data_IF_063842702162
#
_entry.id   IF_063842702162
#
_cell.length_a   1.000
_cell.length_b   1.000
_cell.length_c   1.000
_cell.angle_alpha   90.00
_cell.angle_beta   90.00
_cell.angle_gamma   90.00
#
_symmetry.space_group_name_H-M   'P 1'
#
loop_
_entity.id
_entity.type
_entity.pdbx_description
1 polymer ?
#
# COMPACT_ATOMS: atom_id res chain seq x y z
N UNK A 1 68.38 -10.57 -9.24
CA UNK A 1 68.03 -11.48 -9.74
C UNK A 1 66.62 -11.84 -9.03
N UNK A 2 65.15 -11.80 -10.50
CA UNK A 2 64.11 -12.49 -10.16
C UNK A 2 62.69 -11.30 -9.33
N UNK A 3 62.61 -10.33 -10.24
CA UNK A 3 61.04 -10.02 -10.23
C UNK A 3 59.98 -11.14 -10.19
N UNK A 4 59.26 -11.17 -8.55
CA UNK A 4 57.98 -11.97 -9.36
C UNK A 4 56.57 -11.43 -8.48
N UNK A 5 56.00 -10.41 -8.65
CA UNK A 5 54.95 -9.71 -8.34
C UNK A 5 53.73 -11.14 -9.12
N UNK A 6 53.49 -11.92 -7.89
CA UNK A 6 52.71 -12.86 -7.85
C UNK A 6 50.93 -12.33 -7.80
N UNK A 7 50.24 -12.06 -8.99
CA UNK A 7 49.37 -11.57 -8.86
C UNK A 7 47.93 -13.08 -8.48
N UNK A 8 47.86 -12.89 -7.79
CA UNK A 8 46.43 -14.13 -6.99
C UNK A 8 45.31 -13.10 -8.10
N UNK A 9 44.68 -14.10 -8.98
CA UNK A 9 43.66 -14.02 -9.42
C UNK A 9 43.07 -15.06 -8.60
N UNK A 10 41.97 -14.13 -7.70
CA UNK A 10 40.86 -14.51 -7.00
C UNK A 10 39.97 -15.31 -8.16
N UNK A 11 40.16 -16.35 -8.46
CA UNK A 11 39.07 -17.14 -8.88
C UNK A 11 37.76 -17.12 -8.53
N UNK A 12 37.05 -16.21 -8.67
CA UNK A 12 35.23 -16.16 -8.23
C UNK A 12 35.11 -17.45 -8.51
N UNK A 13 34.84 -18.48 -7.56
CA UNK A 13 33.66 -19.76 -7.18
C UNK A 13 32.69 -18.76 -7.70
N UNK A 14 31.56 -19.08 -8.43
CA UNK A 14 30.40 -19.32 -8.60
C UNK A 14 29.65 -20.08 -7.74
N UNK A 15 28.93 -19.42 -6.93
CA UNK A 15 28.11 -20.78 -5.76
C UNK A 15 27.36 -21.21 -6.45
N UNK A 16 27.50 -22.66 -6.05
CA UNK A 16 26.50 -23.77 -6.82
C UNK A 16 25.54 -24.78 -6.19
N UNK A 17 25.28 -23.95 -5.22
CA UNK A 17 23.82 -24.15 -4.37
C UNK A 17 22.76 -23.42 -3.14
N UNK A 18 22.04 -23.65 -4.06
CA UNK A 18 20.83 -22.77 -3.35
C UNK A 18 21.29 -22.11 -1.97
N UNK A 19 22.21 -22.68 -1.23
CA UNK A 19 22.31 -21.95 0.43
C UNK A 19 23.28 -21.76 0.42
N UNK A 20 24.43 -21.46 -0.99
CA UNK A 20 25.66 -20.29 -0.96
C UNK A 20 25.21 -19.71 -1.24
N UNK A 21 24.23 -19.41 -2.27
CA UNK A 21 23.65 -18.14 -3.03
C UNK A 21 23.31 -17.61 -2.51
N UNK A 22 22.32 -17.87 -0.79
CA UNK A 22 22.02 -16.80 -0.15
C UNK A 22 22.54 -16.46 1.12
N UNK A 23 23.65 -17.06 1.26
CA UNK A 23 25.01 -16.79 2.14
C UNK A 23 25.70 -15.31 1.31
N UNK A 24 26.17 -15.87 0.33
CA UNK A 24 26.83 -14.64 -0.33
C UNK A 24 25.90 -13.63 -0.68
N UNK A 25 24.41 -13.21 -1.19
CA UNK A 25 23.88 -12.23 -0.92
C UNK A 25 23.59 -11.57 0.09
N UNK A 26 23.65 -12.01 1.23
CA UNK A 26 23.90 -11.57 2.88
C UNK A 26 24.90 -10.38 3.23
N UNK A 27 25.59 -11.21 2.67
CA UNK A 27 27.09 -10.80 2.81
C UNK A 27 27.70 -9.67 1.99
N UNK A 28 26.87 -9.85 0.75
CA UNK A 28 27.36 -8.55 -0.06
C UNK A 28 25.99 -7.30 0.15
N UNK A 29 25.26 -8.07 1.34
CA UNK A 29 24.11 -6.68 1.76
C UNK A 29 24.87 -5.59 2.57
N UNK A 30 25.50 -6.58 3.79
CA UNK A 30 26.10 -5.84 4.89
C UNK A 30 27.77 -5.27 4.21
N UNK A 31 28.44 -5.60 3.84
CA UNK A 31 29.29 -5.23 2.90
C UNK A 31 28.89 -3.63 2.11
N UNK A 32 27.80 -3.50 1.32
CA UNK A 32 27.04 -2.24 1.16
C UNK A 32 26.43 -0.99 1.95
N UNK A 33 25.80 -1.86 3.17
CA UNK A 33 25.71 -0.86 4.52
C UNK A 33 26.59 -0.20 4.53
N UNK A 34 27.96 -0.84 5.25
CA UNK A 34 29.04 -0.86 5.68
C UNK A 34 29.88 0.57 4.58
N UNK A 35 29.61 0.38 3.47
CA UNK A 35 29.80 1.07 2.26
C UNK A 35 29.05 2.65 2.76
N UNK A 36 28.07 2.53 2.92
CA UNK A 36 26.83 3.51 2.84
C UNK A 36 26.18 3.69 2.02
N UNK A 37 26.30 2.22 1.15
CA UNK A 37 25.22 2.35 -0.28
C UNK A 37 23.99 1.69 0.48
N UNK A 38 22.46 1.92 -0.40
CA UNK A 38 21.92 1.80 -0.09
C UNK A 38 21.11 0.65 -1.19
N UNK A 39 21.61 -0.84 -0.84
CA UNK A 39 21.77 -2.19 -1.49
C UNK A 39 20.45 -2.40 -2.09
N UNK A 40 19.14 -2.31 -1.72
CA UNK A 40 17.92 -2.45 -2.61
C UNK A 40 18.37 -1.64 -3.33
N UNK A 41 18.19 -0.27 -3.03
CA UNK A 41 18.50 0.94 -5.08
C UNK A 41 19.45 -0.15 -5.95
N UNK A 42 20.88 -0.61 -5.19
CA UNK A 42 22.04 -1.25 -6.06
C UNK A 42 21.12 -2.06 -6.96
N UNK A 43 20.83 -3.18 -6.44
CA UNK A 43 19.73 -3.93 -6.64
C UNK A 43 19.19 -3.82 -8.00
N UNK A 44 18.40 -3.03 -7.73
CA UNK A 44 17.45 -2.30 -9.03
C UNK A 44 18.25 -2.42 -10.21
N UNK A 45 19.05 -0.83 -9.61
CA UNK A 45 19.85 -0.34 -10.88
C UNK A 45 20.68 -1.82 -11.34
N UNK A 46 20.58 -2.91 -11.35
CA UNK A 46 21.39 -4.07 -11.84
C UNK A 46 20.47 -4.87 -12.69
N UNK A 47 19.11 -4.53 -12.67
CA UNK A 47 18.14 -5.19 -13.38
C UNK A 47 18.10 -4.76 -14.70
N UNK A 48 18.35 -5.87 -15.60
CA UNK A 48 18.30 -5.71 -16.84
C UNK A 48 17.03 -5.66 -17.10
N UNK A 49 16.88 -4.58 -18.50
CA UNK A 49 15.70 -4.57 -19.54
C UNK A 49 14.38 -5.50 -19.46
N UNK A 50 15.17 -6.96 -19.72
CA UNK A 50 14.14 -7.78 -19.81
C UNK A 50 13.62 -8.45 -18.59
N UNK A 51 14.31 -8.92 -17.48
CA UNK A 51 13.62 -8.61 -15.83
C UNK A 51 13.25 -8.21 -15.66
N UNK A 52 12.94 -6.48 -15.93
CA UNK A 52 12.50 -5.41 -15.51
C UNK A 52 10.99 -5.25 -16.49
N UNK A 53 10.75 -5.83 -17.63
CA UNK A 53 9.97 -6.38 -18.02
C UNK A 53 8.90 -7.41 -17.52
N UNK A 54 9.83 -8.62 -17.19
CA UNK A 54 8.68 -9.52 -17.03
C UNK A 54 8.14 -9.47 -15.61
N UNK A 55 9.54 -8.60 -14.73
CA UNK A 55 8.98 -7.89 -13.61
C UNK A 55 7.33 -7.23 -13.47
N UNK A 56 7.25 -6.71 -14.39
CA UNK A 56 6.38 -5.58 -14.06
C UNK A 56 5.06 -6.18 -15.01
N UNK A 57 4.86 -7.07 -15.87
CA UNK A 57 3.84 -7.84 -16.37
C UNK A 57 4.02 -9.30 -15.12
N UNK A 58 4.57 -9.35 -14.11
CA UNK A 58 3.87 -10.39 -12.84
C UNK A 58 3.43 -9.56 -11.93
N UNK A 59 3.50 -8.16 -11.78
CA UNK A 59 2.97 -7.21 -11.66
C UNK A 59 0.98 -7.32 -11.01
N UNK A 60 0.69 -7.07 -9.75
CA UNK A 60 -0.48 -6.74 -9.93
C UNK A 60 -1.37 -6.20 -10.29
N UNK A 61 -2.48 -6.19 -11.45
CA UNK A 61 -3.40 -4.77 -11.95
C UNK A 61 -3.83 -4.03 -10.60
N UNK A 62 -3.61 -3.00 -10.66
CA UNK A 62 -3.81 -1.98 -9.41
C UNK A 62 -5.53 -1.75 -9.43
N UNK A 63 -6.16 -1.93 -8.93
CA UNK A 63 -7.65 -1.92 -9.05
C UNK A 63 -8.21 -0.31 -7.91
N UNK A 64 -7.66 0.86 -8.20
CA UNK A 64 -8.14 2.11 -7.11
C UNK A 64 -9.50 2.39 -6.94
N UNK A 65 -10.54 3.03 -6.04
CA UNK A 65 -11.42 3.69 -5.76
C UNK A 65 -11.71 4.78 -6.02
N UNK A 66 -12.53 5.13 -7.18
CA UNK A 66 -12.77 5.71 -7.86
C UNK A 66 -13.66 7.29 -7.32
N UNK A 67 -13.97 6.79 -6.35
CA UNK A 67 -15.37 7.43 -5.60
C UNK A 67 -17.01 6.61 -5.81
N UNK A 68 -17.66 7.28 -4.91
CA UNK A 68 -19.02 6.48 -4.94
C UNK A 68 -19.63 7.36 -5.89
N UNK A 69 -19.97 6.54 -7.17
CA UNK A 69 -21.12 6.94 -8.65
C UNK A 69 -22.18 6.76 -8.07
N UNK A 70 -22.01 5.32 -8.23
CA UNK A 70 -23.69 4.42 -7.72
C UNK A 70 -24.31 3.71 -7.48
N UNK A 71 -25.17 3.29 -6.60
CA UNK A 71 -25.20 1.81 -5.75
C UNK A 71 -24.56 0.92 -6.99
N UNK A 72 -25.16 0.74 -8.18
CA UNK A 72 -25.15 -0.24 -8.89
C UNK A 72 -23.57 -0.34 -9.51
N UNK A 73 -22.85 0.61 -9.52
CA UNK A 73 -21.19 0.31 -9.73
C UNK A 73 -20.38 -0.22 -8.61
N UNK A 74 -21.09 0.53 -7.47
CA UNK A 74 -20.49 -0.49 -6.40
C UNK A 74 -20.53 -1.36 -5.95
N UNK A 75 -22.00 -2.09 -6.29
CA UNK A 75 -22.24 -3.52 -6.21
C UNK A 75 -21.32 -4.14 -6.86
N UNK A 76 -22.04 -4.14 -8.61
CA UNK A 76 -21.00 -4.29 -9.25
C UNK A 76 -18.98 -4.68 -9.16
N UNK A 77 -18.54 -3.45 -8.74
CA UNK A 77 -17.13 -3.72 -7.84
C UNK A 77 -16.71 -4.76 -6.50
N UNK A 78 -17.61 -4.57 -5.82
CA UNK A 78 -18.20 -5.40 -4.87
C UNK A 78 -17.91 -7.01 -5.07
N UNK A 79 -18.93 -7.33 -6.45
CA UNK A 79 -19.53 -8.49 -6.60
C UNK A 79 -18.45 -9.43 -7.94
N UNK A 80 -17.28 -8.36 -8.65
CA UNK A 80 -16.13 -8.68 -9.35
C UNK A 80 -15.25 -9.08 -8.21
N UNK A 81 -14.93 -8.20 -7.51
CA UNK A 81 -13.98 -8.54 -6.38
C UNK A 81 -14.71 -10.23 -5.55
N UNK A 82 -15.42 -10.37 -4.82
CA UNK A 82 -15.88 -11.77 -4.60
C UNK A 82 -15.97 -12.62 -5.75
N UNK A 83 -16.08 -12.63 -6.74
CA UNK A 83 -16.38 -13.23 -7.86
C UNK A 83 -14.31 -14.28 -8.03
N UNK A 84 -13.50 -13.21 -8.15
CA UNK A 84 -12.29 -13.31 -8.06
C UNK A 84 -11.66 -14.07 -6.60
N UNK A 85 -11.89 -13.92 -5.50
CA UNK A 85 -11.56 -14.44 -4.81
C UNK A 85 -12.41 -15.81 -4.17
N UNK A 86 -13.56 -16.12 -5.13
CA UNK A 86 -14.09 -17.39 -4.63
C UNK A 86 -13.17 -18.79 -4.81
N UNK A 87 -13.30 -19.92 -4.26
CA UNK A 87 -12.01 -20.88 -4.25
C UNK A 87 -12.71 -22.01 -5.57
N UNK A 88 -11.64 -21.86 -5.82
CA UNK A 88 -12.14 -23.35 -7.05
C UNK A 88 -12.69 -24.03 -6.39
N UNK A 89 -13.48 -24.79 -7.76
CA UNK A 89 -14.39 -25.98 -7.71
C UNK A 89 -13.82 -26.98 -6.66
N UNK A 90 -14.03 -27.16 -5.69
CA UNK A 90 -13.74 -28.56 -4.82
C UNK A 90 -14.91 -29.56 -4.49
N UNK A 91 -15.70 -30.68 -5.32
CA UNK A 91 -16.55 -31.41 -4.84
C UNK A 91 -16.62 -31.93 -3.50
N UNK A 92 -15.74 -31.63 -2.65
CA UNK A 92 -15.54 -32.25 -1.24
C UNK A 92 -15.79 -30.75 -0.43
N UNK A 93 -15.69 -29.76 -0.57
CA UNK A 93 -16.20 -28.49 -0.12
C UNK A 93 -17.17 -27.94 0.26
N UNK A 94 -18.14 -28.51 -0.69
CA UNK A 94 -19.62 -28.08 -1.21
C UNK A 94 -20.69 -28.63 -0.01
N UNK A 95 -20.00 -29.73 1.02
CA UNK A 95 -21.18 -29.93 2.03
C UNK A 95 -21.24 -29.06 3.08
N UNK A 96 -20.29 -28.26 3.11
CA UNK A 96 -20.33 -27.08 4.27
C UNK A 96 -20.88 -25.54 4.03
N UNK A 97 -22.15 -25.41 4.49
CA UNK A 97 -22.66 -24.85 4.57
C UNK A 97 -22.02 -23.80 5.61
N UNK A 98 -21.06 -23.66 6.92
CA UNK A 98 -20.01 -23.26 7.79
C UNK A 98 -19.29 -22.18 6.30
N UNK A 99 -18.76 -22.67 5.41
CA UNK A 99 -18.11 -21.55 4.43
C UNK A 99 -18.46 -20.13 4.21
N UNK A 100 -20.54 -20.37 4.06
CA UNK A 100 -21.01 -19.79 3.18
C UNK A 100 -21.30 -18.67 4.24
N UNK A 101 -21.34 -19.08 5.55
CA UNK A 101 -21.49 -18.33 6.67
C UNK A 101 -20.35 -17.21 7.29
N UNK A 102 -19.12 -17.82 7.15
CA UNK A 102 -17.82 -17.49 7.30
C UNK A 102 -17.69 -15.91 6.23
N UNK A 103 -17.85 -16.72 5.30
CA UNK A 103 -17.59 -15.65 3.66
C UNK A 103 -18.54 -14.18 3.69
N UNK A 104 -20.01 -14.60 3.94
CA UNK A 104 -20.55 -13.43 4.32
C UNK A 104 -20.35 -12.68 5.73
N UNK A 105 -19.46 -13.32 7.17
CA UNK A 105 -18.88 -12.62 8.13
C UNK A 105 -18.29 -11.83 7.66
N UNK A 106 -17.27 -12.16 7.07
CA UNK A 106 -15.93 -11.18 6.19
C UNK A 106 -16.68 -10.46 5.41
N UNK A 107 -17.55 -10.61 4.75
CA UNK A 107 -18.44 -8.92 3.84
C UNK A 107 -19.24 -7.82 4.80
N UNK A 108 -19.42 -8.64 6.23
CA UNK A 108 -20.24 -7.80 7.11
C UNK A 108 -19.13 -7.13 7.65
N UNK A 109 -17.87 -7.42 8.52
CA UNK A 109 -17.03 -6.59 8.34
C UNK A 109 -16.27 -5.69 7.48
N UNK A 110 -15.65 -6.55 6.36
CA UNK A 110 -15.48 -5.31 5.20
C UNK A 110 -16.46 -4.35 5.07
N UNK A 111 -18.15 -4.30 5.16
CA UNK A 111 -19.03 -3.52 5.02
C UNK A 111 -18.87 -2.53 6.22
N UNK A 112 -18.88 -3.11 7.34
CA UNK A 112 -18.82 -2.06 9.03
C UNK A 112 -17.38 -1.30 9.00
N UNK A 113 -16.55 -1.81 7.76
CA UNK A 113 -14.77 -0.73 7.76
C UNK A 113 -14.53 0.05 6.55
N UNK A 114 -16.21 0.33 5.71
CA UNK A 114 -16.15 1.30 5.04
C UNK A 114 -16.30 2.79 4.98
N UNK A 115 -16.33 3.18 6.39
CA UNK A 115 -15.89 4.27 6.88
C UNK A 115 -14.72 4.55 8.02
N UNK A 116 -13.44 4.94 7.74
CA UNK A 116 -12.40 4.95 8.54
C UNK A 116 -12.52 6.16 8.86
N UNK A 117 -12.35 5.68 10.60
CA UNK A 117 -12.06 7.28 11.52
C UNK A 117 -10.93 7.90 11.29
N UNK A 118 -11.10 9.01 10.78
CA UNK A 118 -10.38 9.88 11.01
C UNK A 118 -9.48 9.88 12.43
N UNK A 119 -8.22 10.51 12.34
CA UNK A 119 -7.20 10.36 14.07
C UNK A 119 -8.24 11.73 14.66
N UNK A 120 -8.63 12.06 15.65
CA UNK A 120 -8.70 12.94 16.71
C UNK A 120 -7.76 13.99 16.73
N UNK A 121 -7.22 15.23 16.63
CA UNK A 121 -6.19 16.11 17.03
C UNK A 121 -6.83 17.06 18.43
N UNK A 122 -6.19 16.46 19.32
CA UNK A 122 -6.49 17.89 20.80
C UNK A 122 -5.97 19.25 20.35
N UNK A 123 -5.12 19.54 19.52
CA UNK A 123 -4.56 20.88 19.03
C UNK A 123 -5.42 21.99 18.44
N UNK A 124 -6.62 20.94 17.36
CA UNK A 124 -7.24 22.15 16.82
C UNK A 124 -7.94 22.91 17.56
N UNK A 125 -8.31 24.14 17.03
CA UNK A 125 -9.19 24.85 17.20
C UNK A 125 -10.63 24.58 17.43
N UNK A 126 -11.44 24.41 18.63
CA UNK A 126 -12.82 23.68 18.54
C UNK A 126 -14.06 24.71 18.23
N UNK A 127 -14.69 24.70 17.33
CA UNK A 127 -16.00 25.13 16.40
C UNK A 127 -17.21 24.95 17.00
N UNK A 128 -16.93 23.97 17.67
CA UNK A 128 -18.29 23.07 18.57
C UNK A 128 -18.76 22.62 19.84
N UNK A 129 -19.97 22.79 20.63
CA UNK A 129 -20.46 22.83 21.87
C UNK A 129 -20.42 21.27 22.23
N UNK A 130 -20.86 20.41 20.59
CA UNK A 130 -21.21 19.16 21.37
C UNK A 130 -20.90 18.37 19.85
N UNK A 131 -20.74 16.95 20.06
CA UNK A 131 -20.55 16.04 19.18
C UNK A 131 -21.30 16.46 17.64
N UNK A 132 -22.70 16.28 17.71
CA UNK A 132 -23.48 16.12 16.31
C UNK A 132 -23.30 17.70 16.06
N UNK A 133 -22.67 18.80 16.76
CA UNK A 133 -22.68 19.94 16.19
C UNK A 133 -20.74 20.41 15.33
N UNK A 134 -20.02 19.05 15.73
CA UNK A 134 -18.88 19.11 15.09
C UNK A 134 -19.47 18.32 14.23
N UNK A 135 -19.92 17.04 13.72
CA UNK A 135 -20.38 16.76 12.43
C UNK A 135 -20.95 17.49 11.88
N UNK A 136 -22.09 18.29 12.13
CA UNK A 136 -22.55 19.42 10.94
C UNK A 136 -21.55 20.59 10.99
N UNK A 137 -20.99 20.98 11.60
CA UNK A 137 -19.25 21.69 11.14
C UNK A 137 -18.67 21.21 9.95
N UNK A 138 -18.51 20.21 10.15
CA UNK A 138 -17.67 19.10 9.33
C UNK A 138 -18.26 18.94 7.75
N UNK A 139 -19.59 18.73 7.99
CA UNK A 139 -20.64 18.88 6.55
C UNK A 139 -20.59 20.21 5.93
N UNK A 140 -20.63 21.12 7.17
CA UNK A 140 -20.44 22.53 6.36
C UNK A 140 -19.49 22.83 5.52
N UNK A 141 -18.20 22.26 6.19
CA UNK A 141 -16.79 22.49 5.96
C UNK A 141 -16.62 21.95 4.14
N UNK A 142 -17.02 20.15 4.38
CA UNK A 142 -16.95 19.45 2.82
C UNK A 142 -17.87 20.65 1.68
N UNK A 143 -18.60 21.33 1.98
CA UNK A 143 -20.02 21.71 0.88
C UNK A 143 -19.52 23.41 0.67
N UNK A 144 -19.12 24.01 1.96
CA UNK A 144 -18.77 25.60 2.03
C UNK A 144 -17.42 26.09 2.28
N UNK A 145 -16.49 25.33 2.50
CA UNK A 145 -15.34 25.76 2.45
C UNK A 145 -14.53 25.85 1.52
N UNK A 146 -14.61 25.71 0.56
CA UNK A 146 -13.90 26.03 -0.79
C UNK A 146 -14.51 27.33 -0.94
N UNK A 147 -15.76 27.78 -0.42
CA UNK A 147 -16.53 29.08 -1.13
C UNK A 147 -16.34 30.45 -0.03
N UNK A 148 -15.86 29.92 1.00
CA UNK A 148 -15.79 30.39 2.46
C UNK A 148 -14.73 30.50 2.70
N UNK A 149 -13.71 30.33 2.06
CA UNK A 149 -11.83 30.02 2.69
C UNK A 149 -11.66 32.07 2.66
N UNK A 150 -11.55 32.21 1.51
CA UNK A 150 -11.64 33.89 1.97
C UNK A 150 -12.40 34.70 3.15
N UNK A 151 -13.16 34.40 3.86
CA UNK A 151 -14.20 35.02 4.76
C UNK A 151 -13.64 34.25 5.77
N UNK A 152 -13.27 33.06 6.13
CA UNK A 152 -12.62 32.53 7.41
C UNK A 152 -11.20 33.39 7.56
N UNK A 153 -10.22 33.03 6.39
CA UNK A 153 -9.21 34.38 6.11
C UNK A 153 -9.61 35.49 7.21
N UNK A 154 -10.36 36.49 6.42
CA UNK A 154 -10.37 37.83 7.15
C UNK A 154 -10.78 37.64 8.18
N UNK A 155 -11.62 36.61 9.22
CA UNK A 155 -11.92 36.51 10.25
C UNK A 155 -10.68 36.34 11.51
N UNK A 156 -9.80 35.12 10.50
CA UNK A 156 -8.51 35.10 11.24
C UNK A 156 -7.61 36.00 11.56
N UNK A 157 -7.43 36.74 10.25
CA UNK A 157 -6.80 38.50 10.36
C UNK A 157 -7.30 39.20 11.09
N UNK A 158 -8.73 39.42 11.28
CA UNK A 158 -9.67 40.29 12.09
C UNK A 158 -9.64 41.46 11.21
N UNK A 159 -9.38 41.73 9.60
CA UNK A 159 -9.88 42.49 8.77
C UNK A 159 -10.72 41.84 7.92
N UNK A 160 -11.58 42.79 7.17
CA UNK A 160 -12.67 42.21 5.91
C UNK A 160 -12.26 43.32 5.06
N UNK A 161 -10.98 42.36 4.13
CA UNK A 161 -11.03 43.11 2.85
C UNK A 161 -11.57 41.68 1.43
#
# INVERSE_FOLDING_TARGET
MATTTTAFYVQRCEPTTNFELIHFDLTRADMNISIGKDYDRLKLLQIFAIDAERIERKQGKKNPDGGVDTFEAQTARQYARLVKNMPTRNMKKYENKNNMVEDLEQQIEKRKKCSRRRTYNDDADVDYLNERNSKINKKLERFYGERTAEIKQNLERGTAI
#
